data_IF_584132479529
#
_entry.id   IF_584132479529
#
_cell.length_a   1.000
_cell.length_b   1.000
_cell.length_c   1.000
_cell.angle_alpha   90.00
_cell.angle_beta   90.00
_cell.angle_gamma   90.00
#
_symmetry.space_group_name_H-M   'P 1'
#
loop_
_entity.id
_entity.type
_entity.pdbx_description
1 polymer ?
#
# COMPACT_ATOMS: atom_id res chain seq x y z
N UNK A 1 -52.16 39.53 -21.87
CA UNK A 1 -51.20 37.99 -22.49
C UNK A 1 -50.18 37.46 -21.13
N UNK A 2 -50.34 36.38 -20.41
CA UNK A 2 -50.16 35.47 -19.54
C UNK A 2 -48.93 35.96 -18.19
N UNK A 3 -49.17 35.61 -17.27
CA UNK A 3 -49.98 33.95 -16.74
C UNK A 3 -49.49 34.22 -15.29
N UNK A 4 -50.82 34.03 -14.15
CA UNK A 4 -50.85 33.65 -12.81
C UNK A 4 -49.61 32.39 -12.35
N UNK A 5 -49.49 32.66 -11.14
CA UNK A 5 -48.49 31.92 -9.92
C UNK A 5 -48.43 30.39 -10.45
N UNK A 6 -47.35 29.81 -10.06
CA UNK A 6 -47.51 28.41 -9.27
C UNK A 6 -46.54 28.44 -8.17
N UNK A 7 -47.02 28.25 -7.07
CA UNK A 7 -46.43 27.74 -5.46
C UNK A 7 -45.66 26.54 -5.84
N UNK A 8 -44.29 26.41 -5.16
CA UNK A 8 -43.69 25.28 -4.62
C UNK A 8 -42.14 25.17 -4.17
N UNK A 9 -42.21 24.69 -2.91
CA UNK A 9 -40.79 25.01 -2.77
C UNK A 9 -39.73 23.80 -2.62
N UNK A 10 -38.47 24.79 -3.07
CA UNK A 10 -37.21 23.29 -2.59
C UNK A 10 -35.97 23.84 -1.89
N UNK A 11 -36.31 24.05 -0.89
CA UNK A 11 -35.15 23.84 0.42
C UNK A 11 -34.67 22.60 -0.25
N UNK A 12 -33.08 23.12 -0.59
CA UNK A 12 -31.72 21.83 -0.45
C UNK A 12 -30.68 22.54 0.22
N UNK A 13 -30.40 22.47 1.34
CA UNK A 13 -29.31 22.48 2.23
C UNK A 13 -28.17 21.95 1.80
N UNK A 14 -27.43 22.34 1.15
CA UNK A 14 -26.01 22.10 0.60
C UNK A 14 -25.36 21.76 1.92
N UNK A 15 -25.49 20.77 2.59
CA UNK A 15 -24.50 19.98 3.81
C UNK A 15 -23.24 19.13 2.78
N UNK A 16 -22.85 20.30 1.94
CA UNK A 16 -21.85 20.25 0.79
C UNK A 16 -20.48 19.75 1.80
N UNK A 17 -20.38 18.31 2.53
CA UNK A 17 -19.08 17.58 3.15
C UNK A 17 -17.80 18.36 3.40
N UNK A 18 -17.83 18.65 4.17
CA UNK A 18 -16.21 18.62 5.16
C UNK A 18 -16.04 17.86 5.48
N UNK A 19 -15.89 16.37 4.59
CA UNK A 19 -15.22 15.56 4.62
C UNK A 19 -13.82 15.75 5.32
N UNK A 20 -13.66 15.57 6.60
CA UNK A 20 -12.20 15.61 7.18
C UNK A 20 -11.31 15.42 6.13
N UNK A 21 -10.19 16.45 5.58
CA UNK A 21 -8.76 15.86 5.21
C UNK A 21 -8.18 15.34 5.91
N UNK A 22 -8.71 14.32 6.67
CA UNK A 22 -7.93 13.54 7.64
C UNK A 22 -6.50 13.23 7.27
N UNK A 23 -5.40 14.16 8.19
CA UNK A 23 -3.93 14.67 7.78
C UNK A 23 -3.40 13.70 6.90
N UNK A 24 -3.40 13.56 5.23
CA UNK A 24 -2.86 12.61 4.35
C UNK A 24 -1.38 12.63 4.79
N UNK A 25 -0.80 11.81 5.89
CA UNK A 25 0.24 11.62 6.23
C UNK A 25 1.25 11.52 5.15
N UNK A 26 1.81 12.52 4.84
CA UNK A 26 2.57 12.67 3.48
C UNK A 26 3.24 10.91 2.74
N UNK A 27 3.32 11.08 1.81
CA UNK A 27 3.69 9.40 1.29
C UNK A 27 4.95 8.74 1.98
N UNK A 28 4.68 7.90 3.08
CA UNK A 28 5.92 8.20 3.93
C UNK A 28 7.39 7.73 2.71
N UNK A 29 8.35 8.57 2.96
CA UNK A 29 9.09 8.27 1.76
C UNK A 29 9.64 6.82 2.07
N UNK A 30 9.93 6.07 0.76
CA UNK A 30 11.12 4.68 0.98
C UNK A 30 12.22 5.30 1.15
N UNK A 31 13.09 4.51 2.28
CA UNK A 31 14.58 4.67 1.97
C UNK A 31 15.41 3.36 2.18
N UNK A 32 14.36 2.50 1.26
CA UNK A 32 15.03 1.82 1.16
C UNK A 32 14.16 0.08 0.97
N UNK A 33 14.59 -1.22 0.42
CA UNK A 33 13.61 -2.19 0.37
C UNK A 33 14.48 -3.31 0.27
N UNK A 34 13.81 -4.33 1.08
CA UNK A 34 14.83 -5.78 0.93
C UNK A 34 13.52 -6.45 -0.42
N UNK A 35 14.37 -6.97 -0.99
CA UNK A 35 13.60 -7.88 -2.12
C UNK A 35 14.04 -9.10 -1.24
N UNK A 36 13.01 -10.05 -1.39
CA UNK A 36 12.77 -11.12 -0.72
C UNK A 36 12.88 -12.54 -1.97
N UNK A 37 12.01 -11.95 -2.87
CA UNK A 37 11.61 -12.63 -4.12
C UNK A 37 12.75 -13.51 -4.02
N UNK A 38 12.94 -14.66 -4.29
CA UNK A 38 14.06 -15.51 -4.30
C UNK A 38 13.29 -16.29 -6.29
N UNK A 39 14.65 -15.74 -7.40
CA UNK A 39 14.48 -16.82 -8.18
C UNK A 39 14.44 -18.52 -7.49
N UNK A 40 13.20 -18.84 -8.43
CA UNK A 40 13.16 -20.48 -8.22
C UNK A 40 13.83 -21.24 -7.16
N UNK A 41 13.11 -21.26 -6.29
CA UNK A 41 13.38 -22.05 -5.01
C UNK A 41 13.61 -21.59 -3.48
N UNK A 42 13.26 -20.23 -3.47
CA UNK A 42 12.58 -19.59 -1.99
C UNK A 42 11.16 -19.35 -2.11
N UNK A 43 10.25 -19.90 -0.97
CA UNK A 43 8.79 -19.52 -1.31
C UNK A 43 8.02 -18.26 -1.17
N UNK A 44 9.41 -17.71 -0.50
CA UNK A 44 8.96 -16.10 -0.46
C UNK A 44 8.85 -15.35 -1.37
N UNK A 45 7.44 -14.40 -1.60
CA UNK A 45 7.33 -13.68 -3.13
C UNK A 45 6.90 -12.47 -2.72
N UNK A 46 7.45 -11.90 -1.84
CA UNK A 46 7.37 -10.64 -1.09
C UNK A 46 9.01 -9.73 -1.04
N UNK A 47 8.02 -8.75 -1.71
CA UNK A 47 9.46 -7.18 -1.29
C UNK A 47 8.95 -6.13 0.12
N UNK A 48 9.56 -5.94 0.80
CA UNK A 48 9.56 -4.96 1.79
C UNK A 48 10.37 -3.48 1.78
N UNK A 49 9.19 -2.70 1.39
CA UNK A 49 9.51 -1.25 1.77
C UNK A 49 9.83 -0.78 3.15
N UNK A 50 10.92 -0.23 3.39
CA UNK A 50 11.30 0.33 4.51
C UNK A 50 11.08 2.03 4.39
N UNK A 51 9.93 2.48 5.16
CA UNK A 51 10.19 4.12 5.49
C UNK A 51 10.68 5.03 6.40
N UNK A 52 11.44 4.37 6.78
CA UNK A 52 12.71 4.55 7.56
C UNK A 52 14.52 3.91 7.33
N UNK A 53 15.37 4.63 7.52
CA UNK A 53 16.60 3.70 7.35
C UNK A 53 16.75 2.41 8.29
N UNK A 54 17.26 1.24 7.04
CA UNK A 54 16.97 -0.11 7.74
C UNK A 54 18.30 -0.06 8.82
N UNK A 55 17.87 -0.55 10.38
CA UNK A 55 19.05 -0.58 11.20
C UNK A 55 19.79 -2.14 10.51
N UNK A 56 21.02 -2.39 11.23
CA UNK A 56 21.86 -3.04 10.99
C UNK A 56 21.29 -4.67 11.08
N UNK A 57 20.53 -4.75 12.12
CA UNK A 57 19.33 -6.54 12.35
C UNK A 57 18.72 -6.18 10.54
N UNK A 58 18.49 -5.77 10.00
CA UNK A 58 17.37 -5.48 8.84
C UNK A 58 18.47 -5.84 7.60
N UNK A 59 19.68 -5.03 7.91
CA UNK A 59 20.95 -5.20 6.77
C UNK A 59 21.04 -6.97 6.77
N UNK A 60 21.44 -7.24 8.02
CA UNK A 60 21.93 -8.52 8.02
C UNK A 60 20.63 -9.63 7.46
N UNK A 61 19.26 -9.80 7.95
CA UNK A 61 18.29 -10.09 7.38
C UNK A 61 18.63 -9.92 5.85
N UNK A 62 18.23 -9.08 5.36
CA UNK A 62 18.31 -8.58 4.12
C UNK A 62 19.64 -8.65 3.13
N UNK A 63 20.59 -10.25 3.75
CA UNK A 63 21.62 -9.77 3.35
C UNK A 63 21.80 -10.75 2.01
N UNK A 64 22.51 -10.77 0.83
CA UNK A 64 23.27 -11.26 0.09
C UNK A 64 23.11 -13.43 0.40
N UNK A 65 23.54 -12.85 1.72
CA UNK A 65 23.61 -14.44 2.19
C UNK A 65 22.87 -15.40 2.69
N UNK A 66 21.81 -14.75 2.83
CA UNK A 66 20.02 -15.18 3.19
C UNK A 66 19.44 -15.23 1.44
N UNK A 67 19.82 -14.88 0.52
CA UNK A 67 19.50 -14.89 -0.68
C UNK A 67 18.24 -13.73 -1.01
N UNK A 68 18.42 -12.88 0.07
CA UNK A 68 17.73 -11.59 -0.27
C UNK A 68 18.82 -10.34 -0.53
N UNK A 69 17.99 -9.39 -1.68
CA UNK A 69 18.43 -8.08 -2.09
C UNK A 69 18.10 -6.84 -1.19
N UNK A 70 18.99 -6.22 -0.58
CA UNK A 70 18.80 -4.88 0.00
C UNK A 70 18.92 -3.65 -1.30
N UNK A 71 18.31 -2.99 -1.14
CA UNK A 71 17.92 -2.21 -1.91
C UNK A 71 18.05 -0.53 -1.15
N UNK A 72 18.58 0.70 -1.94
CA UNK A 72 18.38 1.74 -1.37
C UNK A 72 17.13 2.26 -2.23
N UNK A 73 16.34 1.94 -3.01
CA UNK A 73 15.11 2.43 -3.54
C UNK A 73 14.36 1.51 -3.19
N UNK A 74 13.07 1.92 -3.50
CA UNK A 74 11.64 1.22 -3.46
C UNK A 74 11.69 -0.59 -3.92
N UNK A 75 10.86 -1.24 -3.56
CA UNK A 75 10.41 -2.35 -4.34
C UNK A 75 9.82 -2.35 -6.01
N UNK A 76 10.52 -2.81 -7.18
CA UNK A 76 9.68 -3.03 -8.17
C UNK A 76 8.25 -3.68 -7.92
N UNK A 77 7.51 -2.87 -7.89
CA UNK A 77 5.58 -3.17 -7.79
C UNK A 77 5.19 -3.70 -9.39
N UNK A 78 6.02 -3.92 -10.13
CA UNK A 78 5.94 -4.57 -11.36
C UNK A 78 5.05 -5.68 -11.19
N UNK A 79 3.70 -6.29 -11.53
CA UNK A 79 3.13 -7.74 -11.06
C UNK A 79 3.07 -8.38 -9.41
N UNK A 80 3.03 -6.54 -8.20
CA UNK A 80 2.36 -7.11 -7.28
C UNK A 80 0.79 -7.41 -7.53
N UNK A 81 0.19 -8.07 -6.49
CA UNK A 81 -0.75 -8.21 -6.13
C UNK A 81 -1.54 -7.07 -4.91
N UNK A 82 -0.69 -6.79 -4.33
CA UNK A 82 -0.98 -5.61 -3.36
C UNK A 82 -0.07 -5.43 -2.10
N UNK A 83 -0.16 -4.20 -1.52
CA UNK A 83 0.79 -3.97 -0.05
C UNK A 83 0.30 -4.46 0.91
N UNK A 84 0.67 -4.38 2.44
CA UNK A 84 0.01 -4.29 3.53
C UNK A 84 1.19 -3.56 4.04
N UNK A 85 0.59 -2.34 4.46
CA UNK A 85 1.55 -1.27 5.25
C UNK A 85 1.17 -1.51 6.89
N UNK A 86 2.35 -1.47 7.34
CA UNK A 86 2.17 -2.10 9.01
C UNK A 86 3.74 -0.65 9.28
N UNK A 87 3.51 0.35 10.20
CA UNK A 87 3.74 1.80 10.81
C UNK A 87 4.68 2.04 9.20
N UNK A 88 5.94 2.05 9.47
CA UNK A 88 7.14 2.26 8.63
C UNK A 88 7.67 1.09 7.71
N UNK A 89 6.81 0.86 7.15
CA UNK A 89 6.90 -0.85 6.44
C UNK A 89 5.96 -0.75 5.85
N UNK A 90 6.30 -1.42 4.18
CA UNK A 90 5.20 -1.79 3.59
C UNK A 90 5.92 -3.05 2.70
N UNK A 91 4.86 -4.73 3.04
CA UNK A 91 5.49 -5.83 2.57
C UNK A 91 4.31 -5.71 1.61
N UNK A 92 5.11 -5.57 -0.28
CA UNK A 92 4.29 -5.99 -1.33
C UNK A 92 4.46 -7.40 -1.36
N UNK A 93 3.46 -8.30 -1.81
CA UNK A 93 3.19 -9.77 -2.29
C UNK A 93 2.97 -9.62 -3.74
N UNK A 94 3.44 -10.51 -4.50
CA UNK A 94 3.22 -11.03 -5.40
C UNK A 94 3.07 -12.75 -5.87
N UNK A 95 2.52 -12.86 -7.14
CA UNK A 95 2.10 -14.81 -7.01
C UNK A 95 2.50 -15.28 -6.40
N UNK A 96 2.38 -16.41 -5.53
CA UNK A 96 2.68 -17.18 -5.22
C UNK A 96 1.63 -18.54 -4.72
N UNK A 97 2.08 -19.41 -4.20
CA UNK A 97 1.56 -20.56 -3.56
C UNK A 97 0.49 -19.98 -2.71
N UNK A 98 -0.06 -19.09 -1.94
CA UNK A 98 -0.96 -18.25 -0.48
C UNK A 98 -1.04 -17.33 -1.29
N UNK A 99 -0.26 -16.35 -2.01
CA UNK A 99 -1.49 -14.98 -2.39
C UNK A 99 -1.59 -15.11 -4.03
N UNK A 100 -2.52 -15.35 -4.95
CA UNK A 100 -2.60 -15.35 -6.26
C UNK A 100 -3.56 -14.23 -6.83
N UNK A 101 -4.16 -13.65 -5.85
CA UNK A 101 -4.84 -12.16 -5.88
C UNK A 101 -4.92 -11.28 -4.98
N UNK A 102 -5.56 -9.99 -5.09
CA UNK A 102 -5.02 -8.64 -4.75
C UNK A 102 -6.52 -8.89 -3.66
N UNK A 103 -7.22 -9.42 -3.84
CA UNK A 103 -8.43 -9.72 -2.49
C UNK A 103 -7.96 -10.60 -1.52
N UNK A 104 -7.07 -12.01 -1.97
CA UNK A 104 -6.15 -12.91 -0.80
C UNK A 104 -5.51 -11.88 -0.35
N UNK A 105 -4.26 -11.01 -0.73
CA UNK A 105 -3.67 -9.73 0.12
C UNK A 105 -3.83 -8.90 0.95
N UNK A 106 -5.30 -8.40 0.40
CA UNK A 106 -5.80 -7.08 1.10
C UNK A 106 -7.00 -7.95 2.39
N UNK A 107 -7.27 -9.47 2.37
CA UNK A 107 -7.61 -10.43 3.89
C UNK A 107 -6.59 -10.64 4.22
N UNK A 108 -5.30 -10.78 4.33
CA UNK A 108 -4.62 -10.61 4.68
C UNK A 108 -3.66 -9.60 5.53
N UNK A 109 -4.26 -8.33 5.29
CA UNK A 109 -3.26 -7.12 5.52
C UNK A 109 -4.15 -6.85 7.02
N UNK A 110 -3.18 -6.68 7.98
CA UNK A 110 -4.08 -6.26 9.40
C UNK A 110 -4.59 -5.10 9.45
N UNK A 111 -3.65 -3.84 9.01
CA UNK A 111 -3.94 -2.78 9.06
C UNK A 111 -4.29 -1.43 8.12
N UNK A 112 -3.32 -1.74 6.93
CA UNK A 112 -3.68 -0.74 5.69
C UNK A 112 -3.60 -1.88 4.81
N UNK A 113 -3.96 -1.87 3.46
CA UNK A 113 -3.85 -2.15 2.30
C UNK A 113 -3.43 -1.44 1.18
N UNK A 114 -2.29 -1.59 0.35
CA UNK A 114 -1.84 -0.47 -0.41
C UNK A 114 -2.33 -1.25 -1.87
N UNK A 115 -2.79 -0.19 -2.74
CA UNK A 115 -2.77 -0.54 -4.12
C UNK A 115 -1.23 -0.40 -4.85
N UNK A 116 -0.52 -1.29 -5.72
CA UNK A 116 0.77 -1.22 -6.13
C UNK A 116 1.00 0.15 -6.79
#
# INVERSE_FOLDING_TARGET
>A
MARWDLVGPLAIVLFGALFACKNKADPAVVKGSCDMRAGSGSGSMICIDFHVEPNEKVRAICSPAAGYTLSTGACDRTGALGGCRKGNLTNWYYTSSIHTTAAQVQATCTDEFVSP
#
